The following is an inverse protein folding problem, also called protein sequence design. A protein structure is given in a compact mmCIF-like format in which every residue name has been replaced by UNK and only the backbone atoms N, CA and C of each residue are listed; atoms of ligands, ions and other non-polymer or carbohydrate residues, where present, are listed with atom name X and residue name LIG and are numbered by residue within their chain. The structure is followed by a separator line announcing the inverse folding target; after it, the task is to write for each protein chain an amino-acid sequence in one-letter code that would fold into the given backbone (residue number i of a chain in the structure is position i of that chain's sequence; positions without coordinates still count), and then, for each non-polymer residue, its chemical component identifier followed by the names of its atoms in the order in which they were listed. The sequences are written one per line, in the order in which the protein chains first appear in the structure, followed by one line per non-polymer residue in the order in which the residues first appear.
data_IF_739533949522
#
_entry.id   IF_739533949522
#
_cell.length_a   1.000
_cell.length_b   1.000
_cell.length_c   1.000
_cell.angle_alpha   90.00
_cell.angle_beta   90.00
_cell.angle_gamma   90.00
#
_symmetry.space_group_name_H-M   'P 1'
#
loop_
_entity.id
_entity.type
_entity.pdbx_description
1 polymer ?
#
# COMPACT_ATOMS: atom_id res chain seq x y z
N UNK A 1 98.15 11.90 -54.47
CA UNK A 1 97.90 12.28 -53.00
C UNK A 1 96.36 12.32 -52.76
N UNK A 2 96.07 11.22 -52.40
CA UNK A 2 94.54 10.54 -51.88
C UNK A 2 94.51 10.88 -50.73
N UNK A 3 92.79 11.71 -50.65
CA UNK A 3 92.64 12.09 -49.03
C UNK A 3 91.55 11.32 -48.94
N UNK A 4 91.74 10.88 -47.61
CA UNK A 4 90.83 9.83 -46.81
C UNK A 4 89.39 10.31 -46.20
N UNK A 5 88.45 9.96 -46.29
CA UNK A 5 87.10 10.89 -45.59
C UNK A 5 86.93 9.46 -45.00
N UNK A 6 86.90 9.39 -43.20
CA UNK A 6 86.28 8.84 -42.52
C UNK A 6 84.99 8.93 -42.03
N UNK A 7 83.92 8.12 -42.78
CA UNK A 7 83.03 8.18 -42.09
C UNK A 7 82.58 7.79 -40.88
N UNK A 8 82.30 7.78 -39.90
CA UNK A 8 81.55 7.29 -38.70
C UNK A 8 80.14 6.71 -38.75
N UNK A 9 79.61 5.75 -38.44
CA UNK A 9 78.62 5.20 -38.38
C UNK A 9 77.24 6.33 -37.48
N UNK A 10 76.19 6.43 -38.37
CA UNK A 10 74.55 6.76 -38.06
C UNK A 10 73.77 5.47 -38.27
N UNK A 11 73.47 4.91 -37.23
CA UNK A 11 72.33 3.91 -37.66
C UNK A 11 71.30 3.49 -36.61
N UNK A 12 71.63 3.75 -34.75
CA UNK A 12 71.50 3.03 -33.87
C UNK A 12 69.70 4.27 -33.34
N UNK A 13 70.02 5.13 -33.46
CA UNK A 13 68.93 6.02 -32.65
C UNK A 13 67.68 6.39 -32.91
N UNK A 14 67.59 6.16 -34.74
CA UNK A 14 66.32 6.80 -34.89
C UNK A 14 65.16 5.45 -35.16
N UNK A 15 65.95 3.96 -35.23
CA UNK A 15 65.13 3.00 -34.64
C UNK A 15 64.83 2.36 -33.46
N UNK A 16 64.98 3.36 -32.24
CA UNK A 16 64.50 3.04 -31.35
C UNK A 16 63.30 4.17 -30.88
N UNK A 17 63.34 5.25 -31.00
CA UNK A 17 62.06 6.60 -31.59
C UNK A 17 61.28 5.64 -32.17
N UNK A 18 61.50 5.55 -32.90
CA UNK A 18 60.13 4.86 -33.38
C UNK A 18 58.95 3.51 -32.93
N UNK A 19 60.63 3.08 -32.25
CA UNK A 19 59.47 1.99 -31.57
C UNK A 19 58.88 2.09 -30.35
N UNK A 20 59.56 3.20 -29.71
CA UNK A 20 59.01 3.90 -28.65
C UNK A 20 57.46 4.33 -29.21
N UNK A 21 57.64 5.27 -30.02
CA UNK A 21 56.40 5.53 -30.74
C UNK A 21 55.42 4.86 -31.08
N UNK A 22 55.84 3.69 -31.59
CA UNK A 22 54.56 2.61 -31.89
C UNK A 22 54.02 1.82 -30.65
N UNK A 23 54.65 2.18 -29.22
CA UNK A 23 54.67 1.48 -28.09
C UNK A 23 53.49 1.91 -27.32
N UNK A 24 54.40 3.96 -27.62
CA UNK A 24 53.17 4.85 -26.96
C UNK A 24 52.11 5.12 -26.95
N UNK A 25 51.74 4.70 -28.60
CA UNK A 25 50.71 4.84 -29.26
C UNK A 25 49.65 3.74 -28.90
N UNK A 26 49.93 2.32 -28.93
CA UNK A 26 49.82 1.17 -28.20
C UNK A 26 49.08 1.33 -27.03
N UNK A 27 49.91 2.23 -25.98
CA UNK A 27 49.41 2.26 -24.80
C UNK A 27 48.19 3.68 -24.83
N UNK A 28 48.34 4.58 -25.59
CA UNK A 28 47.32 5.40 -25.59
C UNK A 28 45.77 4.71 -26.23
N UNK A 29 45.99 4.25 -26.79
CA UNK A 29 44.71 3.29 -27.11
C UNK A 29 44.27 2.09 -26.21
N UNK A 30 45.13 1.85 -25.97
CA UNK A 30 44.71 1.01 -24.57
C UNK A 30 43.85 1.73 -23.32
N UNK A 31 44.55 3.04 -23.32
CA UNK A 31 43.98 3.81 -22.23
C UNK A 31 42.61 4.34 -22.46
N UNK A 32 42.94 4.83 -23.70
CA UNK A 32 41.23 5.37 -24.38
C UNK A 32 40.46 4.11 -24.24
N UNK A 33 40.39 2.97 -24.78
CA UNK A 33 39.76 1.81 -24.55
C UNK A 33 38.88 1.95 -22.99
N UNK A 34 40.00 1.38 -22.30
CA UNK A 34 39.74 1.79 -20.63
C UNK A 34 38.96 3.14 -19.98
N UNK A 35 39.33 4.18 -20.67
CA UNK A 35 38.27 5.13 -20.40
C UNK A 35 36.89 5.25 -21.05
N UNK A 36 37.03 4.89 -22.22
CA UNK A 36 35.76 4.95 -22.65
C UNK A 36 34.58 3.49 -22.02
N UNK A 37 35.43 2.13 -21.82
CA UNK A 37 34.73 1.38 -20.56
C UNK A 37 34.24 1.90 -19.39
N UNK A 38 34.84 2.86 -18.75
CA UNK A 38 35.27 3.57 -17.64
C UNK A 38 33.75 4.35 -17.27
N UNK A 39 33.45 5.52 -18.83
CA UNK A 39 32.55 6.03 -18.62
C UNK A 39 31.50 5.21 -18.82
N UNK A 40 31.16 4.48 -19.91
CA UNK A 40 30.56 3.72 -19.87
C UNK A 40 29.56 2.81 -18.59
N UNK A 41 30.47 2.27 -18.22
CA UNK A 41 30.14 1.74 -17.14
C UNK A 41 29.15 2.73 -15.65
N UNK A 42 29.85 3.86 -15.61
CA UNK A 42 29.60 5.23 -14.94
C UNK A 42 28.19 5.47 -15.36
N UNK A 43 27.70 5.63 -16.79
CA UNK A 43 26.80 6.46 -16.80
C UNK A 43 25.39 5.10 -17.01
N UNK A 44 25.99 4.03 -17.16
CA UNK A 44 24.96 2.60 -16.58
C UNK A 44 24.84 2.77 -14.97
N UNK A 45 25.63 2.74 -14.68
CA UNK A 45 25.20 2.72 -12.97
C UNK A 45 24.08 4.39 -12.66
N UNK A 46 24.64 5.08 -13.10
CA UNK A 46 23.91 6.57 -13.07
C UNK A 46 22.34 6.62 -13.44
N UNK A 47 22.29 5.56 -14.42
CA UNK A 47 20.78 5.47 -15.11
C UNK A 47 20.22 4.60 -14.05
N UNK A 48 21.07 3.21 -14.22
CA UNK A 48 20.26 2.51 -12.86
C UNK A 48 19.69 3.12 -11.69
N UNK A 49 20.33 3.98 -11.20
CA UNK A 49 20.29 5.04 -10.02
C UNK A 49 18.65 5.92 -9.86
N UNK A 50 19.08 6.28 -11.00
CA UNK A 50 17.36 6.93 -11.64
C UNK A 50 16.06 6.42 -11.82
N UNK A 51 16.57 5.41 -12.26
CA UNK A 51 15.26 4.90 -12.59
C UNK A 51 14.73 4.11 -10.88
N UNK A 52 15.41 3.51 -10.56
CA UNK A 52 15.03 3.38 -8.82
C UNK A 52 14.69 4.35 -7.75
N UNK A 53 15.30 5.72 -8.24
CA UNK A 53 14.93 6.83 -7.55
C UNK A 53 13.47 7.05 -8.05
N UNK A 54 13.16 7.20 -9.18
CA UNK A 54 12.06 7.41 -10.16
C UNK A 54 11.10 6.22 -9.45
N UNK A 55 11.28 4.83 -9.42
CA UNK A 55 10.32 3.46 -8.80
C UNK A 55 9.75 4.10 -7.56
N UNK A 56 10.83 4.66 -6.99
CA UNK A 56 10.64 4.96 -5.14
C UNK A 56 9.34 6.05 -5.23
N UNK A 57 9.49 7.11 -5.99
CA UNK A 57 8.51 8.15 -6.08
C UNK A 57 7.10 7.53 -6.12
N UNK A 58 7.04 6.76 -7.26
CA UNK A 58 6.00 6.41 -7.82
C UNK A 58 4.86 5.51 -6.62
N UNK A 59 5.87 4.60 -5.81
CA UNK A 59 5.19 3.74 -4.61
C UNK A 59 4.94 4.74 -3.73
N UNK A 60 5.56 5.62 -3.36
CA UNK A 60 5.21 6.60 -2.23
C UNK A 60 3.89 7.87 -2.65
N UNK A 61 3.79 8.23 -3.75
CA UNK A 61 2.17 8.53 -4.23
C UNK A 61 1.43 7.99 -4.21
N UNK A 62 1.26 6.73 -4.57
CA UNK A 62 0.25 5.34 -5.15
C UNK A 62 -0.11 5.06 -3.51
N UNK A 63 0.60 5.18 -2.60
CA UNK A 63 0.43 4.87 -1.00
C UNK A 63 -0.49 5.77 -0.43
N UNK A 64 0.12 7.23 -0.89
CA UNK A 64 -0.82 8.48 -0.24
C UNK A 64 -1.72 8.45 -0.86
N UNK A 65 -2.43 8.04 -2.53
CA UNK A 65 -3.43 8.06 -2.82
C UNK A 65 -4.10 7.11 -2.41
N UNK A 66 -4.08 5.95 -2.25
CA UNK A 66 -4.94 4.76 -1.50
C UNK A 66 -5.19 5.52 -0.28
N UNK A 67 -4.04 5.77 0.57
CA UNK A 67 -4.63 6.14 2.40
C UNK A 67 -5.55 7.61 2.16
N UNK A 68 -5.39 8.71 1.13
CA UNK A 68 -6.42 9.37 0.80
C UNK A 68 -7.80 8.86 0.30
N UNK A 69 -8.07 7.87 -0.70
CA UNK A 69 -9.20 7.35 -0.77
C UNK A 69 -10.14 6.50 0.62
N UNK A 70 -9.03 5.42 1.26
CA UNK A 70 -9.36 5.00 2.55
C UNK A 70 -10.06 5.90 3.49
N UNK A 71 -8.98 7.06 3.52
CA UNK A 71 -9.56 7.96 4.95
C UNK A 71 -11.05 9.01 4.01
N UNK A 72 -11.39 8.77 2.93
CA UNK A 72 -12.68 10.17 2.78
C UNK A 72 -13.73 8.50 2.63
N UNK A 73 -13.46 7.29 1.81
CA UNK A 73 -14.65 6.27 2.40
C UNK A 73 -14.84 6.49 3.77
N UNK A 74 -13.70 6.14 4.67
CA UNK A 74 -14.19 6.00 6.41
C UNK A 74 -14.54 7.32 6.54
N UNK A 75 -14.31 8.40 6.45
CA UNK A 75 -14.88 9.73 6.67
C UNK A 75 -16.57 9.48 5.99
N UNK A 76 -16.93 9.61 4.69
CA UNK A 76 -18.01 9.23 4.08
C UNK A 76 -19.27 8.25 4.65
N UNK A 77 -18.79 7.48 6.30
CA UNK A 77 -19.66 6.84 6.74
C UNK A 77 -20.10 7.21 7.88
N UNK A 78 -21.33 6.44 8.02
CA UNK A 78 -22.54 6.83 9.17
C UNK A 78 -21.62 6.55 10.77
N UNK A 79 -22.13 7.65 11.71
CA UNK A 79 -21.75 7.18 13.40
C UNK A 79 -21.73 5.45 13.58
N UNK A 80 -23.22 5.19 13.38
CA UNK A 80 -23.32 3.57 13.49
C UNK A 80 -22.69 2.89 12.53
N UNK A 81 -22.16 2.86 11.63
CA UNK A 81 -21.04 1.95 10.73
C UNK A 81 -19.73 2.37 11.12
N UNK A 82 -19.14 3.56 11.39
CA UNK A 82 -17.93 3.51 12.58
C UNK A 82 -17.93 3.00 13.78
N UNK A 83 -19.15 2.85 14.70
CA UNK A 83 -18.76 2.85 15.94
C UNK A 83 -19.78 1.70 16.95
N UNK A 84 -20.96 1.96 16.24
CA UNK A 84 -21.95 0.65 16.58
C UNK A 84 -21.94 -0.26 16.64
N UNK A 85 -20.86 -1.32 15.93
CA UNK A 85 -20.74 -2.54 15.61
C UNK A 85 -19.36 -2.95 16.43
N UNK A 86 -18.95 -1.82 16.90
CA UNK A 86 -17.53 -2.36 17.75
C UNK A 86 -17.81 -2.31 19.49
N UNK A 87 -17.72 -3.34 19.73
CA UNK A 87 -17.15 -3.82 21.52
C UNK A 87 -17.10 -2.83 22.31
N UNK A 88 -15.98 -2.58 22.02
CA UNK A 88 -14.83 -1.87 22.72
C UNK A 88 -15.58 0.08 22.72
N UNK A 89 -16.59 -0.16 21.79
CA UNK A 89 -17.34 1.84 21.67
C UNK A 89 -18.35 1.45 22.59
N UNK A 90 -19.03 0.61 22.51
CA UNK A 90 -20.14 -0.30 23.32
C UNK A 90 -19.68 0.07 24.97
N UNK A 91 -19.01 -0.92 25.11
CA UNK A 91 -18.59 -0.94 26.52
C UNK A 91 -18.14 0.49 26.92
N UNK A 92 -17.44 1.61 26.33
CA UNK A 92 -16.63 2.84 26.58
C UNK A 92 -17.78 3.23 27.14
N UNK A 93 -18.91 3.63 25.87
CA UNK A 93 -20.21 4.35 26.28
C UNK A 93 -21.00 4.06 27.61
N UNK A 94 -20.74 2.58 27.81
CA UNK A 94 -21.75 2.21 28.65
C UNK A 94 -21.30 2.78 30.36
N UNK A 95 -19.76 2.46 30.20
CA UNK A 95 -19.02 3.00 31.49
C UNK A 95 -18.93 4.42 31.74
N UNK A 96 -19.45 4.98 30.52
CA UNK A 96 -19.68 6.52 30.56
C UNK A 96 -21.11 6.96 31.41
N UNK A 97 -22.30 6.05 30.75
CA UNK A 97 -23.77 6.15 31.03
C UNK A 97 -23.47 5.96 32.10
N UNK A 98 -23.24 4.96 32.71
CA UNK A 98 -22.95 4.28 34.50
C UNK A 98 -22.48 5.60 35.66
N UNK A 99 -22.18 5.86 34.88
CA UNK A 99 -21.11 7.07 35.60
C UNK A 99 -22.81 7.99 36.04
N UNK A 100 -23.15 8.83 35.49
CA UNK A 100 -24.17 9.31 35.32
C UNK A 100 -25.92 8.93 35.60
N UNK A 101 -25.90 7.73 35.12
CA UNK A 101 -27.45 6.87 35.74
C UNK A 101 -26.55 5.56 36.23
N UNK A 102 -26.17 5.11 37.11
CA UNK A 102 -26.42 4.21 38.09
C UNK A 102 -27.26 3.05 38.00
N UNK A 103 -28.31 3.19 38.29
CA UNK A 103 -29.21 2.16 38.47
C UNK A 103 -30.12 2.23 37.21
N UNK A 104 -29.91 2.59 36.13
CA UNK A 104 -30.53 2.48 34.62
C UNK A 104 -29.40 2.14 33.59
N UNK A 105 -29.59 0.78 32.75
CA UNK A 105 -28.78 0.54 31.42
C UNK A 105 -29.29 1.40 30.48
N UNK A 106 -27.68 1.55 29.71
CA UNK A 106 -27.83 2.60 28.47
C UNK A 106 -28.25 2.29 27.61
N UNK A 107 -29.40 3.02 27.19
CA UNK A 107 -30.24 3.17 25.96
C UNK A 107 -29.25 2.34 24.61
N UNK A 108 -30.12 1.74 23.32
CA UNK A 108 -29.53 1.15 22.27
C UNK A 108 -28.95 2.50 21.78
N UNK A 109 -27.61 2.18 21.24
CA UNK A 109 -27.05 3.51 20.53
C UNK A 109 -27.91 3.59 19.11
N UNK A 110 -28.03 2.65 18.86
CA UNK A 110 -28.83 3.05 16.92
C UNK A 110 -30.74 3.14 17.69
N UNK A 111 -30.80 4.34 16.92
CA UNK A 111 -32.06 4.89 17.00
C UNK A 111 -32.79 4.59 16.11
N UNK A 112 -32.60 3.76 15.31
CA UNK A 112 -33.51 3.09 14.22
C UNK A 112 -34.13 1.22 14.70
N UNK A 113 -33.35 0.88 15.83
CA UNK A 113 -33.79 -0.42 16.96
C UNK A 113 -34.53 0.09 17.28
N UNK A 114 -34.94 1.03 18.12
CA UNK A 114 -36.03 1.98 19.01
C UNK A 114 -37.56 1.64 18.34
N UNK A 115 -37.45 1.91 16.51
CA UNK A 115 -38.80 2.05 15.95
C UNK A 115 -39.38 0.45 15.43
N UNK A 116 -39.01 -0.78 15.37
CA UNK A 116 -39.20 -1.62 15.28
C UNK A 116 -39.35 -2.41 16.32
N UNK A 117 -40.08 -2.33 17.02
CA UNK A 117 -41.36 -3.14 17.85
C UNK A 117 -42.28 -2.87 18.29
N UNK A 118 -43.58 -2.57 17.77
CA UNK A 118 -44.88 -2.17 17.96
C UNK A 118 -45.63 -3.44 18.57
N UNK A 119 -45.30 -3.97 20.04
CA UNK A 119 -45.83 -4.64 20.78
C UNK A 119 -48.09 -4.48 21.23
N UNK A 120 -48.56 -5.01 20.19
CA UNK A 120 -50.00 -4.46 20.19
C UNK A 120 -50.64 -5.22 21.16
N UNK A 121 -51.76 -4.86 22.18
CA UNK A 121 -52.17 -5.61 23.05
C UNK A 121 -53.39 -6.11 22.54
N UNK A 122 -53.19 -7.77 22.01
CA UNK A 122 -53.93 -8.95 21.22
C UNK A 122 -54.89 -9.04 22.58
N UNK A 123 -56.07 -8.98 22.55
CA UNK A 123 -57.07 -10.30 23.23
C UNK A 123 -57.42 -11.28 22.62
N UNK A 124 -57.16 -12.18 22.84
CA UNK A 124 -57.42 -14.08 22.26
C UNK A 124 -58.51 -14.25 23.56
N UNK A 125 -59.63 -14.55 22.90
CA UNK A 125 -60.59 -15.59 22.98
C UNK A 125 -60.84 -16.96 23.24
N UNK A 126 -60.70 -17.27 24.60
CA UNK A 126 -60.97 -18.66 24.87
C UNK A 126 -62.48 -19.35 25.16
N UNK A 127 -63.14 -17.97 24.24
CA UNK A 127 -64.28 -19.46 24.01
C UNK A 127 -64.65 -20.28 22.62
N UNK A 128 -64.50 -21.15 22.49
CA UNK A 128 -64.84 -21.54 20.98
C UNK A 128 -65.99 -20.86 20.36
N UNK A 129 -65.72 -20.67 18.86
CA UNK A 129 -66.78 -19.75 18.21
C UNK A 129 -68.26 -20.82 17.78
N UNK A 130 -68.26 -21.88 17.93
CA UNK A 130 -69.19 -22.61 17.57
C UNK A 130 -70.33 -23.38 18.75
N UNK A 131 -69.35 -23.08 20.03
CA UNK A 131 -70.30 -23.76 21.31
C UNK A 131 -70.75 -22.19 22.04
N UNK A 132 -70.10 -21.40 22.12
CA UNK A 132 -69.59 -20.54 23.02
C UNK A 132 -69.04 -20.73 24.64
N UNK A 133 -68.41 -22.32 24.83
CA UNK A 133 -68.07 -22.53 25.98
C UNK A 133 -66.76 -22.30 25.90
N UNK A 134 -65.78 -22.51 27.22
CA UNK A 134 -64.89 -22.38 27.12
C UNK A 134 -63.86 -23.73 26.48
N UNK A 135 -62.78 -23.45 25.65
CA UNK A 135 -62.07 -24.45 24.93
C UNK A 135 -61.60 -25.59 25.45
N UNK A 136 -61.62 -26.45 25.10
CA UNK A 136 -61.23 -28.04 26.03
C UNK A 136 -60.52 -28.77 24.97
N UNK A 137 -60.79 -28.93 24.16
CA UNK A 137 -59.63 -29.62 22.63
C UNK A 137 -59.80 -28.90 21.80
N UNK A 138 -58.59 -27.50 22.01
CA UNK A 138 -58.53 -26.41 20.99
C UNK A 138 -58.33 -26.94 19.57
N UNK A 139 -58.51 -27.20 18.21
CA UNK A 139 -58.36 -27.87 17.06
C UNK A 139 -57.93 -26.17 16.17
N UNK A 140 -56.32 -26.32 15.60
CA UNK A 140 -56.28 -25.72 14.12
C UNK A 140 -56.28 -25.78 12.87
N UNK A 141 -56.61 -25.64 11.62
CA UNK A 141 -56.63 -26.11 10.51
C UNK A 141 -55.06 -26.37 10.25
N UNK A 142 -54.53 -27.47 9.89
CA UNK A 142 -52.93 -27.74 9.16
C UNK A 142 -53.51 -27.17 7.92
N UNK A 143 -52.54 -26.42 7.08
CA UNK A 143 -52.60 -25.76 6.01
C UNK A 143 -51.57 -27.25 5.22
N UNK A 144 -51.91 -27.86 4.82
CA UNK A 144 -51.36 -28.62 3.30
C UNK A 144 -51.46 -27.81 1.98
#
# INVERSE_FOLDING_TARGET
MSSSRSRGPLGTSQYNERREFDSLFKDFNEMMHLTVRGITYATEAATDLEEAEEQEEDLVEDYKLQLDDALKKYESKTENEKYFQNENYIEFRQKIWDVNHPDETMPPLDKEADDEIVMGRQKESLYCPITTLLLEEPVTRYFL
#
